data_IF_425848067723
#
_entry.id   IF_425848067723
#
_cell.length_a   1.000
_cell.length_b   1.000
_cell.length_c   1.000
_cell.angle_alpha   90.00
_cell.angle_beta   90.00
_cell.angle_gamma   90.00
#
_symmetry.space_group_name_H-M   'P 1'
#
loop_
_entity.id
_entity.type
_entity.pdbx_description
1 polymer ?
#
# COMPACT_ATOMS: atom_id res chain seq x y z
N UNK A 1 1.39 1.26 -3.90
CA UNK A 1 0.96 1.96 -5.65
C UNK A 1 0.61 2.96 -5.56
N UNK A 2 0.70 3.51 -6.10
CA UNK A 2 0.09 5.07 -6.42
C UNK A 2 -1.36 5.64 -6.77
N UNK A 3 -2.23 6.49 -6.05
CA UNK A 3 -3.46 5.93 -5.70
C UNK A 3 -4.07 8.10 -5.98
N UNK A 4 -5.12 8.21 -6.85
CA UNK A 4 -5.51 8.96 -7.25
C UNK A 4 -7.00 9.01 -7.75
N UNK A 5 -7.73 10.51 -8.19
CA UNK A 5 -8.94 10.33 -8.14
C UNK A 5 -8.99 10.11 -9.82
N UNK A 6 -7.90 10.33 -10.53
CA UNK A 6 -7.97 10.80 -11.81
C UNK A 6 -6.45 9.91 -12.77
N UNK A 7 -6.56 9.47 -14.07
CA UNK A 7 -5.53 8.80 -14.26
C UNK A 7 -4.07 10.09 -14.12
N UNK A 8 -3.09 9.94 -14.28
CA UNK A 8 -1.83 10.66 -13.57
C UNK A 8 -0.66 9.70 -13.85
N UNK A 9 0.75 10.12 -14.90
CA UNK A 9 1.87 9.57 -14.87
C UNK A 9 2.75 9.91 -13.78
N UNK A 10 3.53 8.85 -14.05
CA UNK A 10 4.46 8.59 -12.41
C UNK A 10 5.37 10.31 -12.45
N UNK A 11 6.05 10.61 -13.69
CA UNK A 11 6.66 11.91 -14.34
C UNK A 11 6.22 13.41 -13.53
N UNK A 12 4.70 12.95 -13.51
CA UNK A 12 3.57 14.54 -13.08
C UNK A 12 4.10 14.65 -11.36
N UNK A 13 4.40 13.80 -10.73
CA UNK A 13 4.20 13.46 -9.07
C UNK A 13 4.69 14.31 -8.02
N UNK A 14 5.93 14.89 -8.89
CA UNK A 14 6.87 15.70 -8.00
C UNK A 14 6.27 16.98 -8.09
N UNK A 15 5.17 17.09 -8.91
CA UNK A 15 4.17 18.68 -9.09
C UNK A 15 3.00 18.62 -8.57
N UNK A 16 2.69 17.33 -8.14
CA UNK A 16 1.15 17.10 -7.35
C UNK A 16 1.06 17.29 -6.37
N UNK A 17 -0.17 18.05 -5.46
CA UNK A 17 0.05 17.79 -3.97
C UNK A 17 -0.18 16.18 -3.65
N UNK A 18 0.91 15.73 -2.55
CA UNK A 18 0.42 14.71 -1.71
C UNK A 18 0.07 14.78 -0.63
N UNK A 19 -0.77 13.74 -0.22
CA UNK A 19 -1.45 12.96 0.70
C UNK A 19 -0.52 12.35 1.48
N UNK A 20 0.21 12.24 2.47
CA UNK A 20 1.05 11.92 3.23
C UNK A 20 0.35 10.42 3.81
N UNK A 21 0.62 9.29 4.05
CA UNK A 21 -0.03 8.44 4.70
C UNK A 21 0.88 7.90 5.99
N UNK A 22 0.39 8.31 7.02
CA UNK A 22 1.29 7.61 8.26
C UNK A 22 1.36 6.19 8.50
N UNK A 23 2.43 5.50 8.77
CA UNK A 23 2.18 4.05 8.38
C UNK A 23 3.65 3.95 9.20
N UNK A 24 3.49 2.40 9.43
CA UNK A 24 5.08 1.74 10.22
C UNK A 24 6.14 2.17 9.48
N UNK A 25 7.45 2.47 10.10
CA UNK A 25 8.62 2.71 9.36
C UNK A 25 9.02 1.84 8.51
N UNK A 26 8.68 0.48 8.45
CA UNK A 26 9.25 -0.18 7.10
C UNK A 26 8.65 0.67 6.09
N UNK A 27 7.19 0.50 5.60
CA UNK A 27 6.52 0.83 4.60
C UNK A 27 6.75 2.20 4.11
N UNK A 28 6.91 3.39 5.22
CA UNK A 28 7.33 4.09 4.83
C UNK A 28 9.03 4.59 4.27
N UNK A 29 9.77 3.85 4.51
CA UNK A 29 11.40 3.88 4.26
C UNK A 29 11.26 2.98 2.66
N UNK A 30 10.00 2.18 2.85
CA UNK A 30 9.91 1.50 1.14
C UNK A 30 9.56 2.71 0.37
N UNK A 31 8.52 3.76 0.94
CA UNK A 31 7.87 4.68 -0.42
C UNK A 31 9.25 5.56 -0.39
N UNK A 32 9.54 6.44 0.32
CA UNK A 32 10.91 7.09 0.32
C UNK A 32 12.25 6.70 -0.55
N UNK A 33 12.49 5.36 0.05
CA UNK A 33 13.61 4.87 -1.30
C UNK A 33 12.91 5.01 -2.22
N UNK A 34 11.51 4.63 -2.86
CA UNK A 34 11.09 4.19 -4.41
C UNK A 34 10.88 6.11 -4.82
N UNK A 35 10.60 6.79 -4.04
CA UNK A 35 10.94 8.19 -4.21
C UNK A 35 11.94 8.57 -4.48
N UNK A 36 12.30 8.29 -4.02
CA UNK A 36 14.45 9.44 -4.35
C UNK A 36 15.13 8.57 -5.37
N UNK A 37 14.65 7.17 -5.60
CA UNK A 37 15.06 6.87 -6.53
C UNK A 37 14.58 7.35 -8.37
N UNK A 38 13.39 8.17 -7.84
CA UNK A 38 13.07 8.22 -9.27
C UNK A 38 12.89 9.72 -9.21
N UNK A 39 12.99 10.52 -8.34
CA UNK A 39 12.52 11.88 -8.29
C UNK A 39 13.82 12.81 -7.55
N UNK A 40 14.30 13.76 -8.07
CA UNK A 40 15.29 14.61 -7.20
C UNK A 40 15.07 15.45 -6.31
N UNK A 41 13.25 15.90 -6.35
CA UNK A 41 12.29 16.59 -5.75
C UNK A 41 11.96 16.01 -4.82
N UNK A 42 11.96 16.69 -3.44
CA UNK A 42 11.44 16.09 -2.65
C UNK A 42 9.86 16.26 -2.73
N UNK A 43 8.75 15.18 -2.36
CA UNK A 43 7.11 15.51 -2.59
C UNK A 43 6.73 16.46 -2.18
N UNK A 44 5.84 17.08 -2.64
CA UNK A 44 4.94 18.05 -2.20
C UNK A 44 3.30 17.68 -1.20
N UNK A 45 4.12 17.42 0.05
CA UNK A 45 2.78 16.97 1.08
C UNK A 45 2.27 18.02 1.38
N UNK A 46 0.78 18.36 1.79
CA UNK A 46 0.08 19.11 1.45
C UNK A 46 -0.59 18.79 2.89
N UNK A 47 -0.94 17.49 3.15
CA UNK A 47 -1.36 16.78 4.64
C UNK A 47 -0.68 15.39 4.93
N UNK A 48 -1.09 15.11 6.54
CA UNK A 48 -0.90 13.83 7.15
C UNK A 48 -1.74 13.51 7.16
N UNK A 49 -2.10 11.59 6.79
CA UNK A 49 -3.12 11.12 7.30
C UNK A 49 -2.97 9.92 8.01
N UNK A 50 -3.62 9.95 9.25
CA UNK A 50 -3.36 8.22 9.62
C UNK A 50 -4.13 7.18 9.67
N UNK A 51 -5.21 7.65 9.14
CA UNK A 51 -6.64 6.64 8.45
C UNK A 51 -5.97 6.18 7.17
N UNK A 52 -6.20 5.45 6.53
CA UNK A 52 -6.49 4.47 5.37
C UNK A 52 -7.76 4.93 4.60
N UNK A 53 -8.55 4.66 4.84
CA UNK A 53 -10.03 5.00 4.83
C UNK A 53 -10.54 6.81 4.52
N UNK A 54 -9.73 7.71 5.43
CA UNK A 54 -9.99 8.89 5.58
C UNK A 54 -8.95 9.82 4.63
N UNK A 55 -7.70 8.87 4.25
CA UNK A 55 -6.99 8.76 2.77
C UNK A 55 -7.34 8.67 1.59
N UNK A 56 -8.32 7.42 1.20
CA UNK A 56 -8.91 7.53 0.46
C UNK A 56 -10.41 8.41 0.19
N UNK A 57 -10.57 8.79 1.11
CA UNK A 57 -11.85 10.06 0.60
C UNK A 57 -11.53 11.10 0.38
N UNK A 58 -10.28 11.57 1.11
CA UNK A 58 -9.21 12.44 0.30
C UNK A 58 -9.10 12.64 -1.11
N UNK A 59 -8.39 11.31 -1.21
CA UNK A 59 -8.16 11.08 -2.83
C UNK A 59 -9.43 11.27 -3.86
N UNK A 60 -10.64 10.64 -3.40
CA UNK A 60 -11.63 10.34 -4.20
C UNK A 60 -12.33 12.03 -4.72
N UNK A 61 -11.91 12.87 -3.07
CA UNK A 61 -12.48 14.11 -3.39
C UNK A 61 -11.44 14.87 -3.97
N UNK A 62 -10.74 14.51 -4.88
CA UNK A 62 -9.51 15.53 -5.44
C UNK A 62 -8.73 15.98 -5.16
N UNK A 63 -8.05 15.88 -3.61
CA UNK A 63 -7.41 17.17 -2.95
C UNK A 63 -5.67 15.90 -3.02
N UNK A 64 -5.58 15.43 -3.73
CA UNK A 64 -4.49 14.78 -4.40
C UNK A 64 -3.94 13.49 -4.14
N UNK A 65 -3.08 12.70 -4.74
CA UNK A 65 -2.68 11.61 -4.44
C UNK A 65 -2.25 11.33 -3.27
N UNK A 66 -2.22 9.60 -3.18
CA UNK A 66 -1.16 9.24 -2.01
C UNK A 66 -0.81 7.67 -2.72
N UNK A 67 0.32 6.96 -1.91
CA UNK A 67 1.17 6.03 -2.00
C UNK A 67 0.56 4.95 -0.91
N UNK A 68 -0.13 4.54 -1.30
CA UNK A 68 -0.56 3.08 -0.08
C UNK A 68 -0.60 1.75 -0.32
N UNK A 69 -0.38 1.34 0.14
CA UNK A 69 -0.56 -0.70 -0.27
C UNK A 69 -1.47 -0.90 -0.97
N UNK A 70 -0.92 -2.04 -2.01
CA UNK A 70 -1.95 -2.33 -3.16
C UNK A 70 -3.39 -2.96 -2.47
N UNK A 71 -3.37 -3.34 -1.11
CA UNK A 71 -4.35 -4.16 -0.07
C UNK A 71 -5.46 -3.21 -0.06
N UNK A 72 -4.66 -1.97 0.66
CA UNK A 72 -6.13 -0.80 0.85
C UNK A 72 -6.90 -0.27 -0.33
N UNK A 73 -6.09 -0.64 -1.68
CA UNK A 73 -6.79 0.47 -2.72
C UNK A 73 -7.68 -0.72 -3.36
N UNK A 74 -7.54 -1.91 -3.07
CA UNK A 74 -7.75 -3.10 -4.14
C UNK A 74 -9.16 -2.91 -4.34
N UNK A 75 -9.67 -2.37 -3.18
CA UNK A 75 -11.73 -2.45 -3.66
C UNK A 75 -12.15 -1.30 -3.66
N UNK A 76 -11.58 -0.34 -4.35
CA UNK A 76 -11.99 0.85 -4.45
C UNK A 76 -12.03 1.51 -5.89
N UNK A 77 -12.97 0.86 -6.55
CA UNK A 77 -12.89 0.72 -8.11
C UNK A 77 -12.97 2.16 -8.39
N UNK A 78 -13.65 3.38 -7.91
CA UNK A 78 -13.46 4.74 -8.16
C UNK A 78 -12.02 5.65 -7.70
N UNK A 79 -11.00 4.77 -7.18
CA UNK A 79 -9.44 5.39 -7.49
C UNK A 79 -8.98 4.63 -8.33
N UNK A 80 -8.53 5.27 -8.90
CA UNK A 80 -7.01 5.55 -10.60
C UNK A 80 -6.05 4.33 -9.61
N UNK A 81 -5.15 3.27 -9.79
CA UNK A 81 -4.13 2.93 -8.96
C UNK A 81 -3.15 2.63 -10.12
N UNK A 82 -2.06 3.12 -10.04
CA UNK A 82 -0.52 2.59 -10.41
C UNK A 82 0.33 2.32 -9.64
N UNK A 83 0.91 0.76 -10.39
CA UNK A 83 1.63 0.33 -9.54
C UNK A 83 3.15 1.03 -9.34
N UNK A 84 3.60 1.08 -8.30
CA UNK A 84 5.11 1.66 -8.41
C UNK A 84 6.01 0.65 -8.64
N UNK A 85 7.05 0.84 -9.16
CA UNK A 85 8.39 -0.38 -9.65
C UNK A 85 9.55 0.63 -9.42
N UNK A 86 10.42 -0.62 -9.60
CA UNK A 86 11.81 -0.26 -9.26
C UNK A 86 12.23 0.02 -10.95
N UNK A 87 13.61 0.80 -10.46
CA UNK A 87 14.28 0.79 -12.08
C UNK A 87 14.58 -0.18 -12.67
N UNK A 88 14.54 -1.46 -12.54
CA UNK A 88 14.88 -2.31 -13.58
C UNK A 88 13.35 -2.61 -13.77
N UNK A 89 11.99 -1.96 -13.55
CA UNK A 89 10.49 -2.34 -14.03
C UNK A 89 10.01 -3.16 -13.40
N UNK A 90 10.80 -4.22 -12.04
CA UNK A 90 9.82 -4.65 -11.41
C UNK A 90 8.93 -4.32 -10.52
N UNK A 91 7.68 -4.57 -10.41
CA UNK A 91 7.08 -4.15 -9.57
C UNK A 91 7.29 -4.66 -7.65
N UNK A 92 7.33 -3.09 -7.19
CA UNK A 92 8.00 -3.14 -5.28
C UNK A 92 6.31 -3.45 -5.14
N UNK A 93 6.58 -5.32 -4.12
CA UNK A 93 5.59 -5.84 -3.62
C UNK A 93 6.10 -5.67 -1.88
N UNK A 94 5.16 -5.90 -1.16
CA UNK A 94 5.14 -6.29 0.38
C UNK A 94 4.49 -7.22 0.55
N UNK A 95 5.52 -8.19 1.19
CA UNK A 95 5.24 -9.43 1.92
C UNK A 95 4.22 -9.38 3.04
N UNK A 96 2.92 -10.24 3.28
CA UNK A 96 2.64 -10.26 4.66
C UNK A 96 3.16 -11.67 5.32
N UNK A 97 2.89 -11.52 6.70
CA UNK A 97 3.58 -12.63 7.15
C UNK A 97 2.45 -12.92 8.38
N UNK A 98 1.99 -14.02 8.62
CA UNK A 98 1.38 -14.85 9.75
C UNK A 98 2.31 -15.23 10.74
N UNK A 99 2.47 -15.18 11.97
CA UNK A 99 3.82 -15.16 13.19
C UNK A 99 2.62 -15.76 14.31
N UNK A 100 2.93 -17.17 14.90
CA UNK A 100 2.09 -17.71 15.76
C UNK A 100 3.41 -18.68 16.25
N UNK A 101 3.26 -19.06 17.76
CA UNK A 101 4.31 -19.48 18.36
C UNK A 101 3.40 -20.69 18.29
N UNK A 102 4.88 -21.98 18.23
CA UNK A 102 4.06 -23.16 17.69
C UNK A 102 3.54 -24.30 18.84
N UNK A 103 3.61 -24.13 20.50
CA UNK A 103 3.10 -23.88 21.17
C UNK A 103 1.80 -24.61 21.01
N UNK A 104 1.30 -23.13 21.03
CA UNK A 104 -0.01 -22.49 20.94
C UNK A 104 -0.59 -23.20 19.83
N UNK A 105 -0.21 -22.86 18.47
CA UNK A 105 -0.68 -23.99 17.55
C UNK A 105 -1.21 -25.36 17.38
N UNK A 106 -0.24 -26.20 18.18
CA UNK A 106 -0.88 -27.51 18.31
C UNK A 106 -1.60 -27.51 19.42
N UNK A 107 -1.61 -26.90 20.47
CA UNK A 107 -2.81 -26.74 21.78
C UNK A 107 -3.79 -26.28 20.98
N UNK A 108 -4.21 -25.26 21.12
CA UNK A 108 -5.63 -24.51 20.44
C UNK A 108 -6.02 -25.18 18.96
N UNK A 109 -7.09 -25.81 18.50
CA UNK A 109 -7.80 -26.43 17.54
C UNK A 109 -8.12 -24.98 16.48
N UNK A 110 -9.01 -24.06 17.12
CA UNK A 110 -9.18 -23.27 16.60
C UNK A 110 -8.08 -22.18 16.20
N UNK A 111 -6.90 -22.52 16.33
CA UNK A 111 -5.66 -21.57 15.82
C UNK A 111 -5.17 -22.43 14.76
N UNK A 112 -5.19 -23.50 14.92
CA UNK A 112 -5.19 -24.29 13.47
C UNK A 112 -6.06 -24.33 12.74
N UNK A 113 -7.51 -23.83 13.26
CA UNK A 113 -8.61 -24.32 11.64
C UNK A 113 -8.35 -22.81 11.19
N UNK A 114 -8.42 -21.43 11.81
CA UNK A 114 -7.98 -20.38 11.29
C UNK A 114 -6.39 -20.26 10.35
N UNK A 115 -5.44 -20.91 10.89
CA UNK A 115 -4.28 -20.82 9.97
C UNK A 115 -4.93 -21.52 8.75
N UNK A 116 -4.83 -22.71 8.75
CA UNK A 116 -5.65 -23.65 7.64
C UNK A 116 -6.67 -22.74 6.82
N UNK A 117 -7.52 -21.81 7.47
CA UNK A 117 -8.70 -21.56 6.62
C UNK A 117 -7.69 -19.88 5.63
N UNK A 118 -6.79 -19.15 6.59
CA UNK A 118 -5.87 -17.91 5.80
C UNK A 118 -5.37 -18.99 4.86
N UNK A 119 -4.60 -20.22 4.83
CA UNK A 119 -3.70 -20.55 4.06
C UNK A 119 -4.29 -20.55 2.78
N UNK A 120 -5.29 -21.48 2.79
CA UNK A 120 -6.31 -21.75 1.56
C UNK A 120 -7.02 -20.70 1.15
N UNK A 121 -7.46 -19.87 1.90
CA UNK A 121 -7.49 -18.31 1.03
C UNK A 121 -7.19 -17.29 0.31
N UNK A 122 -5.59 -17.70 0.77
CA UNK A 122 -4.34 -17.02 0.27
C UNK A 122 -3.80 -17.79 -0.89
N UNK A 123 -4.41 -19.23 -1.19
CA UNK A 123 -3.67 -19.94 -2.64
C UNK A 123 -5.12 -19.89 -3.59
N UNK A 124 -6.28 -18.92 -3.09
CA UNK A 124 -7.78 -19.29 -4.24
C UNK A 124 -7.26 -17.63 -4.37
N UNK A 125 -6.26 -17.12 -3.87
CA UNK A 125 -6.23 -15.71 -3.99
C UNK A 125 -4.87 -15.20 -4.93
N UNK A 126 -4.47 -16.00 -5.43
CA UNK A 126 -2.92 -16.08 -6.34
C UNK A 126 -3.35 -15.32 -7.76
N UNK A 127 -3.83 -13.69 -7.36
CA UNK A 127 -3.24 -13.07 -8.76
C UNK A 127 -2.18 -12.32 -8.64
#
# INVERSE_FOLDING_TARGET
MVASSKPISIDALPELPMISYKTDTKLKNMIDKWWYEHFTAAPQVIMEVDRADTCLDMISNNLGFSILPGLVVRNHSEVYKLPIQDKEGNKITRNSWMFSKLERHEQFFALRQFTDYVESYMQDKKV
#
